data_IF_942565593294
#
_entry.id   IF_942565593294
#
_cell.length_a   1.000
_cell.length_b   1.000
_cell.length_c   1.000
_cell.angle_alpha   90.00
_cell.angle_beta   90.00
_cell.angle_gamma   90.00
#
_symmetry.space_group_name_H-M   'P 1'
#
loop_
_entity.id
_entity.type
_entity.pdbx_description
1 polymer ?
#
# COMPACT_ATOMS: atom_id res chain seq x y z
N UNK A 1 -10.92 18.05 -20.61
CA UNK A 1 -11.40 17.28 -21.81
C UNK A 1 -10.00 16.14 -21.30
N UNK A 2 -8.97 16.57 -21.72
CA UNK A 2 -7.60 16.03 -21.66
C UNK A 2 -7.03 14.92 -20.56
N UNK A 3 -7.28 15.27 -19.46
CA UNK A 3 -7.03 14.49 -18.17
C UNK A 3 -8.28 13.14 -18.24
N UNK A 4 -9.06 13.09 -18.37
CA UNK A 4 -10.41 12.15 -18.70
C UNK A 4 -9.93 10.79 -20.08
N UNK A 5 -8.99 11.58 -20.86
CA UNK A 5 -8.95 10.85 -22.01
C UNK A 5 -7.32 10.04 -21.64
N UNK A 6 -6.99 10.64 -21.30
CA UNK A 6 -5.65 9.92 -20.24
C UNK A 6 -5.85 9.09 -19.54
N UNK A 7 -6.82 9.19 -18.54
CA UNK A 7 -7.00 8.42 -17.62
C UNK A 7 -7.96 7.32 -17.95
N UNK A 8 -8.65 7.14 -19.02
CA UNK A 8 -9.68 6.55 -19.79
C UNK A 8 -8.35 5.40 -21.13
N UNK A 9 -7.06 6.34 -21.24
CA UNK A 9 -6.33 5.37 -21.93
C UNK A 9 -5.56 4.67 -21.26
N UNK A 10 -4.85 5.41 -20.20
CA UNK A 10 -3.82 4.13 -18.78
C UNK A 10 -4.84 3.18 -18.44
N UNK A 11 -6.31 3.15 -18.34
CA UNK A 11 -6.93 2.29 -17.97
C UNK A 11 -7.41 1.28 -18.78
N UNK A 12 -7.16 1.51 -20.15
CA UNK A 12 -7.11 0.72 -21.04
C UNK A 12 -6.32 -0.67 -21.89
N UNK A 13 -5.00 0.15 -21.16
CA UNK A 13 -3.78 -0.25 -21.45
C UNK A 13 -3.57 -0.81 -20.36
N UNK A 14 -4.02 -0.98 -18.76
CA UNK A 14 -3.18 -1.77 -17.74
C UNK A 14 -3.06 -2.59 -17.79
N UNK A 15 -4.23 -4.21 -18.37
CA UNK A 15 -3.42 -5.19 -18.70
C UNK A 15 -2.44 -5.75 -19.19
N UNK A 16 -2.01 -5.13 -20.71
CA UNK A 16 -0.82 -5.01 -21.10
C UNK A 16 0.36 -4.61 -20.29
N UNK A 17 0.25 -3.33 -20.03
CA UNK A 17 1.12 -2.99 -18.64
C UNK A 17 1.46 -4.01 -17.36
N UNK A 18 0.38 -4.54 -17.22
CA UNK A 18 0.61 -5.37 -16.09
C UNK A 18 1.44 -6.87 -16.62
N UNK A 19 0.92 -6.96 -17.50
CA UNK A 19 1.80 -8.12 -18.12
C UNK A 19 3.16 -8.20 -18.33
N UNK A 20 3.32 -6.86 -18.86
CA UNK A 20 4.67 -6.49 -18.94
C UNK A 20 5.75 -6.40 -17.92
N UNK A 21 5.10 -5.67 -17.30
CA UNK A 21 5.85 -5.26 -15.53
C UNK A 21 6.20 -6.86 -14.86
N UNK A 22 4.85 -7.92 -14.54
CA UNK A 22 5.31 -9.11 -14.88
C UNK A 22 6.31 -9.91 -15.32
N UNK A 23 6.45 -9.86 -16.61
CA UNK A 23 7.55 -10.52 -17.33
C UNK A 23 8.83 -9.75 -17.23
N UNK A 24 9.14 -8.57 -17.27
CA UNK A 24 10.05 -7.41 -16.55
C UNK A 24 10.76 -7.72 -15.15
N UNK A 25 9.81 -8.17 -14.25
CA UNK A 25 10.60 -8.61 -13.16
C UNK A 25 10.82 -9.83 -12.96
N UNK A 26 10.02 -10.64 -13.34
CA UNK A 26 10.63 -12.45 -14.29
C UNK A 26 11.70 -12.12 -14.61
N UNK A 27 12.49 -11.56 -15.74
CA UNK A 27 13.82 -11.76 -16.85
C UNK A 27 14.63 -10.73 -16.03
N UNK A 28 14.67 -9.98 -15.13
CA UNK A 28 15.39 -9.00 -14.68
C UNK A 28 15.86 -9.34 -13.04
N UNK A 29 15.02 -9.70 -12.10
CA UNK A 29 14.85 -10.72 -11.00
C UNK A 29 16.32 -10.62 -10.71
N UNK A 30 16.71 -12.06 -11.12
CA UNK A 30 18.26 -12.50 -11.21
C UNK A 30 19.62 -11.24 -11.44
N UNK A 31 19.29 -10.86 -12.24
CA UNK A 31 20.27 -9.35 -12.44
C UNK A 31 20.27 -8.02 -11.52
N UNK A 32 19.41 -8.11 -10.41
CA UNK A 32 18.89 -6.64 -9.82
C UNK A 32 19.00 -7.12 -8.12
N UNK A 33 18.76 -8.82 -7.63
CA UNK A 33 18.75 -8.94 -6.22
C UNK A 33 19.42 -8.92 -5.41
N UNK A 34 20.79 -9.43 -6.14
CA UNK A 34 22.37 -9.64 -5.51
C UNK A 34 22.59 -7.59 -4.58
N UNK A 35 22.19 -6.99 -5.50
CA UNK A 35 22.68 -5.44 -5.44
C UNK A 35 21.45 -5.00 -4.22
N UNK A 36 19.97 -5.61 -3.88
CA UNK A 36 19.41 -5.34 -2.95
C UNK A 36 19.58 -5.85 -1.98
N UNK A 37 18.77 -4.95 -0.83
CA UNK A 37 19.79 -5.22 0.75
C UNK A 37 18.94 -6.84 1.10
N UNK A 38 19.37 -7.45 2.11
CA UNK A 38 18.81 -8.62 2.87
C UNK A 38 18.26 -8.59 3.72
N UNK A 39 16.98 -9.06 4.07
CA UNK A 39 16.20 -8.71 5.27
C UNK A 39 16.72 -9.62 6.66
N UNK A 40 16.24 -9.21 8.15
CA UNK A 40 16.60 -9.85 9.29
C UNK A 40 15.55 -10.22 10.05
N UNK A 41 14.82 -11.14 9.25
CA UNK A 41 13.86 -12.10 8.97
C UNK A 41 12.58 -11.87 9.84
N UNK A 42 12.69 -10.49 9.72
CA UNK A 42 11.24 -10.06 10.35
C UNK A 42 9.64 -10.27 9.77
N UNK A 43 8.38 -10.48 10.05
CA UNK A 43 7.57 -10.83 9.26
C UNK A 43 7.01 -9.98 8.67
N UNK A 44 6.33 -9.96 7.74
CA UNK A 44 5.81 -8.86 6.44
C UNK A 44 4.36 -9.27 5.92
N UNK A 45 3.12 -8.61 6.40
CA UNK A 45 2.18 -9.02 5.83
C UNK A 45 1.69 -8.08 4.55
N UNK A 46 1.41 -8.73 3.41
CA UNK A 46 1.00 -8.31 2.52
C UNK A 46 -0.84 -8.89 2.10
N UNK A 47 -1.47 -7.06 1.71
CA UNK A 47 -2.78 -6.59 1.68
C UNK A 47 -3.21 -6.67 0.06
N UNK A 48 -4.22 -7.43 -0.57
CA UNK A 48 -4.38 -7.27 -1.52
C UNK A 48 -5.39 -6.30 -2.14
N UNK A 49 -5.57 -5.45 -3.33
CA UNK A 49 -6.32 -4.55 -3.85
C UNK A 49 -7.55 -5.24 -3.90
N UNK A 50 -8.36 -4.38 -4.30
CA UNK A 50 -10.02 -4.38 -4.45
C UNK A 50 -10.17 -5.25 -5.56
N UNK A 51 -11.25 -6.58 -5.49
CA UNK A 51 -11.74 -7.57 -6.35
C UNK A 51 -9.98 -8.33 -6.84
N UNK A 52 -9.13 -8.40 -5.63
CA UNK A 52 -8.07 -9.28 -6.27
C UNK A 52 -7.66 -10.10 -4.87
N UNK A 53 -7.01 -10.82 -4.53
CA UNK A 53 -6.24 -11.93 -3.55
C UNK A 53 -4.99 -12.27 -3.22
N UNK A 54 -4.60 -12.94 -2.79
CA UNK A 54 -3.42 -13.06 -2.16
C UNK A 54 -2.48 -13.00 -4.01
N UNK A 55 -2.90 -13.85 -4.71
CA UNK A 55 -2.06 -14.36 -5.74
C UNK A 55 -1.66 -13.10 -6.94
N UNK A 56 -2.10 -11.64 -6.49
CA UNK A 56 -1.78 -10.68 -7.49
C UNK A 56 -0.25 -10.10 -6.25
N UNK A 57 -0.26 -10.62 -5.17
CA UNK A 57 0.91 -10.13 -4.72
C UNK A 57 1.68 -11.06 -4.80
N UNK A 58 1.69 -12.34 -5.35
CA UNK A 58 2.31 -13.81 -4.98
C UNK A 58 3.98 -13.53 -5.57
N UNK A 59 4.15 -12.90 -6.48
CA UNK A 59 5.74 -12.67 -7.86
C UNK A 59 6.17 -11.97 -6.80
N UNK A 60 5.52 -10.71 -5.96
CA UNK A 60 6.31 -9.45 -5.04
C UNK A 60 6.50 -10.25 -3.62
N UNK A 61 5.55 -11.24 -2.79
CA UNK A 61 5.87 -11.73 -2.05
C UNK A 61 7.23 -13.01 -1.96
N UNK A 62 7.26 -13.25 -3.25
CA UNK A 62 8.30 -14.29 -3.71
C UNK A 62 9.75 -13.29 -3.38
N UNK A 63 9.82 -12.58 -4.21
CA UNK A 63 10.68 -11.66 -3.99
C UNK A 63 11.51 -11.25 -2.76
N UNK A 64 10.43 -10.65 -1.87
CA UNK A 64 10.58 -10.53 -0.51
C UNK A 64 11.07 -11.55 0.21
N UNK A 65 10.47 -12.87 -0.09
CA UNK A 65 10.96 -14.22 0.85
C UNK A 65 12.33 -14.50 0.39
N UNK A 66 12.64 -14.34 -0.91
CA UNK A 66 14.16 -14.49 -1.33
C UNK A 66 15.29 -13.96 -1.01
N UNK A 67 14.81 -12.44 -0.51
CA UNK A 67 16.10 -11.95 0.65
C UNK A 67 15.47 -11.59 2.58
N UNK A 68 14.90 -13.07 2.60
CA UNK A 68 15.62 -13.44 3.62
C UNK A 68 14.10 -13.42 4.82
N UNK A 69 13.18 -12.64 4.41
CA UNK A 69 11.85 -12.15 5.22
C UNK A 69 11.26 -13.38 5.49
N UNK A 70 10.35 -13.44 6.89
CA UNK A 70 9.29 -14.13 6.71
C UNK A 70 7.45 -13.23 5.93
N UNK A 71 7.40 -13.80 4.78
CA UNK A 71 5.77 -13.24 4.25
C UNK A 71 4.74 -13.97 4.51
N UNK A 72 3.74 -13.25 4.44
CA UNK A 72 2.38 -14.18 4.99
C UNK A 72 1.12 -12.99 3.88
N UNK A 73 0.77 -13.54 3.29
CA UNK A 73 -0.75 -13.37 2.75
C UNK A 73 -1.53 -12.90 3.90
N UNK A 74 -2.76 -12.12 3.28
CA UNK A 74 -3.71 -11.83 3.68
C UNK A 74 -4.98 -12.88 4.45
N UNK A 75 -4.85 -14.13 3.62
CA UNK A 75 -5.65 -15.37 3.52
C UNK A 75 -6.90 -14.91 3.62
N UNK A 76 -8.07 -14.44 2.96
CA UNK A 76 -9.06 -13.48 3.48
C UNK A 76 -9.68 -13.93 2.28
N UNK A 77 -9.69 -14.47 1.19
CA UNK A 77 -9.89 -15.21 -0.10
C UNK A 77 -9.95 -13.47 -0.90
N UNK A 78 -11.27 -13.21 -1.56
CA UNK A 78 -11.09 -11.76 -2.90
C UNK A 78 -11.32 -10.68 -1.71
N UNK A 79 -10.49 -9.64 -1.71
CA UNK A 79 -11.29 -8.61 -1.42
C UNK A 79 -12.11 -7.67 -1.97
N UNK A 80 -13.52 -7.93 -1.52
CA UNK A 80 -14.48 -7.16 -2.16
C UNK A 80 -15.10 -6.15 -1.01
N UNK A 81 -13.87 -5.23 -0.27
CA UNK A 81 -14.16 -3.55 0.62
C UNK A 81 -14.30 -4.05 1.84
N UNK A 82 -14.77 -2.90 2.21
CA UNK A 82 -14.65 -2.70 3.79
C UNK A 82 -15.91 -3.17 4.60
N UNK A 83 -15.68 -4.20 5.12
CA UNK A 83 -16.68 -5.21 6.00
C UNK A 83 -16.09 -5.63 7.03
N UNK A 84 -16.75 -6.01 8.34
CA UNK A 84 -16.53 -6.08 9.61
C UNK A 84 -16.09 -7.30 9.78
N UNK A 85 -16.44 -8.54 8.81
CA UNK A 85 -15.93 -9.54 9.10
C UNK A 85 -14.54 -9.70 8.65
N UNK A 86 -14.12 -9.19 7.46
CA UNK A 86 -12.41 -9.02 6.91
C UNK A 86 -12.11 -7.92 8.11
N UNK A 87 -12.46 -6.92 8.36
CA UNK A 87 -11.54 -6.81 9.59
C UNK A 87 -11.77 -7.15 10.42
N UNK A 88 -12.38 -7.98 11.73
CA UNK A 88 -11.81 -9.15 12.13
C UNK A 88 -11.14 -9.79 11.96
N UNK A 89 -10.91 -10.17 10.44
CA UNK A 89 -9.66 -11.64 10.04
C UNK A 89 -8.95 -10.69 10.38
N UNK A 90 -8.58 -9.66 9.25
CA UNK A 90 -7.38 -8.41 9.59
C UNK A 90 -6.69 -8.61 10.93
N UNK A 91 -7.45 -8.10 12.01
CA UNK A 91 -7.13 -8.05 13.13
C UNK A 91 -6.36 -9.19 13.62
N UNK A 92 -7.11 -10.49 13.74
CA UNK A 92 -6.62 -11.90 13.84
C UNK A 92 -5.63 -12.03 13.24
N UNK A 93 -5.32 -12.18 11.57
CA UNK A 93 -4.26 -12.58 11.51
C UNK A 93 -3.35 -11.58 11.33
N UNK A 94 -2.89 -9.99 11.72
CA UNK A 94 -1.79 -9.24 11.85
C UNK A 94 -1.72 -9.96 13.83
N UNK A 95 -2.22 -10.32 14.42
CA UNK A 95 -1.82 -10.64 15.68
C UNK A 95 -1.71 -12.08 15.72
N UNK A 96 -1.92 -12.89 15.06
CA UNK A 96 -1.50 -14.37 14.84
C UNK A 96 0.24 -14.29 14.42
N UNK A 97 0.22 -14.07 13.19
CA UNK A 97 1.73 -13.29 12.66
C UNK A 97 2.52 -12.79 13.27
N UNK A 98 2.38 -11.54 14.25
CA UNK A 98 2.70 -11.29 15.60
C UNK A 98 3.60 -12.46 16.67
N UNK A 99 2.70 -13.03 16.70
CA UNK A 99 2.25 -14.33 17.84
C UNK A 99 3.58 -15.29 17.65
N UNK A 100 3.44 -15.34 16.51
CA UNK A 100 4.36 -17.02 15.37
C UNK A 100 5.52 -16.79 15.46
N UNK A 101 5.68 -15.18 15.21
CA UNK A 101 7.09 -14.81 14.64
C UNK A 101 8.10 -13.65 16.25
N UNK A 102 7.35 -14.77 17.58
CA UNK A 102 8.38 -14.43 18.47
C UNK A 102 8.21 -12.86 19.04
N UNK A 103 6.82 -12.57 18.82
CA UNK A 103 6.53 -10.70 18.94
C UNK A 103 7.02 -9.96 18.34
N UNK A 104 7.99 -10.44 17.25
CA UNK A 104 8.24 -9.13 16.27
C UNK A 104 7.76 -8.61 15.39
N UNK A 105 7.81 -6.78 15.10
CA UNK A 105 6.72 -6.50 14.86
C UNK A 105 6.91 -6.60 13.67
N UNK A 106 5.47 -6.42 12.64
CA UNK A 106 5.18 -7.02 11.45
C UNK A 106 4.90 -5.95 10.51
N UNK A 107 5.84 -5.60 9.04
CA UNK A 107 5.78 -4.51 8.45
C UNK A 107 4.55 -5.23 7.38
N UNK A 108 4.07 -4.21 6.85
CA UNK A 108 2.49 -4.35 6.15
C UNK A 108 2.74 -3.28 4.77
N UNK A 109 2.84 -4.15 3.70
CA UNK A 109 2.70 -3.92 2.12
C UNK A 109 1.05 -4.13 1.50
N UNK A 110 0.64 -2.98 1.22
CA UNK A 110 -0.65 -2.85 0.94
C UNK A 110 -0.60 -2.48 -0.37
N UNK A 111 -1.27 -3.07 -1.48
CA UNK A 111 -1.44 -2.58 -2.82
C UNK A 111 -3.24 -2.15 -2.90
N UNK A 112 -3.37 -0.83 -3.44
CA UNK A 112 -4.76 -0.34 -3.56
C UNK A 112 -5.17 0.06 -2.29
N UNK A 113 -6.77 -0.80 -2.71
CA UNK A 113 -7.48 -0.74 -0.93
C UNK A 113 -7.19 -1.73 0.06
N UNK A 114 -5.62 -3.00 -0.20
CA UNK A 114 -5.02 -3.22 0.45
C UNK A 114 -3.80 -2.38 1.44
N UNK A 115 -3.65 -1.19 0.98
CA UNK A 115 -3.28 -0.53 1.70
C UNK A 115 -3.62 0.67 2.56
N UNK A 116 -4.93 0.93 2.55
CA UNK A 116 -5.81 1.32 3.05
C UNK A 116 -5.78 0.61 4.44
N UNK A 117 -6.02 -0.52 4.12
CA UNK A 117 -6.42 -1.72 5.99
C UNK A 117 -4.88 -1.61 6.01
N UNK A 118 -3.64 -1.75 5.47
CA UNK A 118 -2.65 -1.66 6.22
C UNK A 118 -2.35 -0.40 6.96
N UNK A 119 -2.30 0.72 6.60
CA UNK A 119 -2.06 1.90 7.38
C UNK A 119 -3.14 2.18 8.92
N UNK A 120 -4.63 1.74 8.12
CA UNK A 120 -5.37 1.69 9.60
C UNK A 120 -5.39 0.25 10.59
N UNK A 121 -4.77 -0.49 10.61
CA UNK A 121 -3.88 -1.77 11.40
C UNK A 121 -2.99 -1.00 11.97
N UNK A 122 -1.92 -0.14 11.39
CA UNK A 122 -1.03 0.20 11.57
C UNK A 122 -1.20 1.51 13.16
N UNK A 123 -2.20 2.51 12.50
CA UNK A 123 -2.85 3.32 13.13
C UNK A 123 -3.41 2.76 14.48
N UNK A 124 -4.04 1.51 14.85
CA UNK A 124 -4.93 0.66 15.56
C UNK A 124 -3.79 0.16 16.57
N UNK A 125 -2.58 -0.73 15.83
CA UNK A 125 -1.96 -1.81 16.77
C UNK A 125 -0.46 -1.50 16.42
N UNK A 126 -0.06 0.20 16.63
CA UNK A 126 1.49 0.62 16.31
C UNK A 126 2.79 -0.10 16.83
N UNK A 127 2.53 -0.63 18.53
CA UNK A 127 3.20 -1.92 18.55
C UNK A 127 3.37 -2.74 18.69
N UNK A 128 2.51 -3.57 17.14
CA UNK A 128 2.78 -4.79 16.75
C UNK A 128 3.15 -4.18 15.21
N UNK A 129 3.07 -3.54 14.54
CA UNK A 129 3.28 -2.84 13.17
C UNK A 129 5.09 -2.32 12.99
N UNK A 130 5.42 -2.69 12.37
CA UNK A 130 6.91 -2.23 12.27
C UNK A 130 7.63 -0.55 11.45
N UNK A 131 6.85 -1.22 9.83
CA UNK A 131 6.63 -0.24 9.27
C UNK A 131 5.22 0.25 8.17
N UNK A 132 4.99 0.73 7.15
CA UNK A 132 3.86 0.57 6.15
C UNK A 132 4.45 1.08 4.79
N UNK A 133 4.45 0.09 4.04
CA UNK A 133 4.55 0.61 2.04
C UNK A 133 3.20 0.19 1.84
N UNK A 134 2.42 1.48 1.45
CA UNK A 134 1.55 1.25 0.07
C UNK A 134 1.89 1.50 -1.22
N UNK A 135 1.11 0.62 -1.87
CA UNK A 135 1.67 0.93 -3.77
C UNK A 135 0.21 0.71 -4.61
N UNK A 136 0.15 2.38 -5.29
CA UNK A 136 -0.90 3.27 -5.40
C UNK A 136 -2.37 2.86 -4.54
N UNK A 137 -2.19 3.13 -3.08
CA UNK A 137 -3.32 3.13 -2.92
C UNK A 137 -3.93 4.43 -2.19
N UNK A 138 -5.41 4.83 -2.88
CA UNK A 138 -6.12 6.19 -2.92
C UNK A 138 -6.55 6.58 -1.35
N UNK A 139 -5.77 6.78 -0.37
CA UNK A 139 -6.02 7.14 0.85
C UNK A 139 -6.23 8.34 1.31
N UNK A 140 -5.95 9.64 -0.09
CA UNK A 140 -5.82 11.19 0.65
C UNK A 140 -7.11 12.11 0.14
N UNK A 141 -7.88 10.66 -0.77
CA UNK A 141 -9.03 11.61 -1.70
C UNK A 141 -10.58 10.75 -1.16
N UNK A 142 -10.43 9.66 -0.23
CA UNK A 142 -11.69 9.30 0.30
C UNK A 142 -12.94 10.36 0.43
N UNK A 143 -13.15 11.11 0.94
CA UNK A 143 -14.41 12.42 1.11
C UNK A 143 -13.99 13.06 -0.70
N UNK A 144 -13.74 12.89 -1.32
CA UNK A 144 -14.17 13.72 -2.56
C UNK A 144 -13.70 12.44 -3.74
N UNK A 145 -14.59 11.22 -3.56
CA UNK A 145 -14.56 10.05 -4.86
C UNK A 145 -14.97 10.73 -6.20
N UNK A 146 -15.76 11.73 -6.60
CA UNK A 146 -15.58 12.80 -7.96
C UNK A 146 -14.94 12.66 -8.51
N UNK A 147 -13.69 12.92 -7.51
CA UNK A 147 -12.35 12.89 -8.32
C UNK A 147 -11.22 12.31 -8.00
N UNK A 148 -11.32 11.11 -7.21
CA UNK A 148 -10.28 10.15 -7.01
C UNK A 148 -10.26 8.47 -7.93
N UNK A 149 -11.13 7.93 -8.25
CA UNK A 149 -11.46 7.04 -8.78
C UNK A 149 -12.10 6.74 -9.89
N UNK A 150 -11.56 5.92 -11.32
CA UNK A 150 -12.20 5.47 -12.40
C UNK A 150 -13.59 6.07 -12.09
N UNK A 151 -14.82 6.60 -12.65
CA UNK A 151 -16.34 5.91 -11.98
C UNK A 151 -16.65 5.14 -11.90
N UNK A 152 -16.47 4.18 -12.67
CA UNK A 152 -16.60 2.64 -12.97
C UNK A 152 -15.46 1.57 -11.90
N UNK A 153 -14.73 2.17 -11.19
CA UNK A 153 -14.34 1.50 -10.28
C UNK A 153 -15.45 1.59 -8.48
N UNK A 154 -15.86 2.78 -8.61
CA UNK A 154 -16.07 3.62 -7.69
C UNK A 154 -18.20 2.89 -7.59
N UNK A 155 -18.28 2.58 -8.82
CA UNK A 155 -19.64 1.19 -8.83
C UNK A 155 -19.52 0.41 -8.75
N UNK A 156 -18.55 -0.42 -9.19
CA UNK A 156 -18.04 -1.70 -8.64
C UNK A 156 -18.11 -1.87 -7.05
N UNK A 157 -17.44 -0.73 -6.58
CA UNK A 157 -17.10 -0.64 -4.91
C UNK A 157 -18.17 -0.82 -4.05
N UNK A 158 -19.50 0.44 -4.23
CA UNK A 158 -20.32 0.70 -4.07
C UNK A 158 -21.40 -0.44 -4.15
N UNK A 159 -21.35 -1.24 -5.86
CA UNK A 159 -22.15 -2.53 -5.73
C UNK A 159 -21.59 -3.46 -4.65
N UNK A 160 -20.64 -4.09 -3.96
CA UNK A 160 -20.59 -5.22 -3.57
C UNK A 160 -20.24 -4.24 -2.00
N UNK A 161 -19.67 -2.96 -1.97
CA UNK A 161 -20.19 -2.22 -0.45
C UNK A 161 -21.62 -1.57 -0.37
N UNK A 162 -22.47 -2.32 -0.11
CA UNK A 162 -23.99 -1.48 0.00
C UNK A 162 -24.30 -1.67 1.49
N UNK A 163 -24.26 -0.59 1.88
CA UNK A 163 -24.22 0.24 3.48
C UNK A 163 -23.10 0.31 4.11
N UNK A 164 -21.71 0.16 3.57
CA UNK A 164 -21.09 0.08 4.48
C UNK A 164 -20.84 1.31 5.16
N UNK A 165 -21.04 1.54 6.46
CA UNK A 165 -21.23 2.02 7.53
C UNK A 165 -20.06 2.87 8.38
N UNK A 166 -19.06 2.83 7.79
CA UNK A 166 -17.60 3.19 8.55
C UNK A 166 -16.82 4.27 7.48
N UNK A 167 -17.03 4.10 6.35
CA UNK A 167 -16.54 4.79 5.16
C UNK A 167 -17.83 6.09 5.16
N UNK A 168 -19.17 6.28 5.89
CA UNK A 168 -19.42 7.75 5.62
C UNK A 168 -19.48 8.18 6.80
N UNK A 169 -18.40 7.95 7.82
CA UNK A 169 -18.04 8.81 8.63
C UNK A 169 -17.62 10.27 8.44
N UNK A 170 -18.38 11.49 8.76
CA UNK A 170 -17.24 12.30 8.55
C UNK A 170 -15.91 12.51 8.47
N UNK A 171 -15.09 12.01 8.90
CA UNK A 171 -13.89 12.04 8.92
C UNK A 171 -13.05 11.51 8.18
N UNK A 172 -13.36 10.43 7.81
CA UNK A 172 -12.34 9.06 7.15
C UNK A 172 -11.28 9.75 5.91
N UNK A 173 -11.60 10.82 5.18
CA UNK A 173 -10.83 11.25 4.61
C UNK A 173 -9.40 11.83 4.99
N UNK A 174 -9.55 12.52 6.45
CA UNK A 174 -9.22 13.15 6.87
C UNK A 174 -8.03 12.08 7.74
N UNK A 175 -9.09 11.27 8.56
CA UNK A 175 -8.00 10.30 8.89
C UNK A 175 -7.43 9.40 8.10
N UNK A 176 -7.73 8.57 7.07
CA UNK A 176 -7.02 8.14 6.03
C UNK A 176 -5.74 9.06 5.42
N UNK A 177 -5.86 10.42 5.49
CA UNK A 177 -4.58 10.68 5.31
C UNK A 177 -4.10 11.56 5.79
N UNK A 178 -4.20 11.59 6.96
CA UNK A 178 -3.30 11.14 8.31
C UNK A 178 -2.55 9.84 8.12
N UNK A 179 -1.26 10.70 8.32
CA UNK A 179 0.00 9.05 8.33
C UNK A 179 -0.33 8.69 9.54
N UNK A 180 -0.46 6.77 9.82
CA UNK A 180 0.00 6.36 10.93
C UNK A 180 1.09 6.91 11.75
N UNK A 181 1.20 6.40 13.30
CA UNK A 181 1.94 6.48 13.67
C UNK A 181 3.42 6.22 13.73
N UNK A 182 3.64 5.27 12.81
CA UNK A 182 4.88 4.45 12.37
C UNK A 182 5.44 4.56 11.08
N UNK A 183 6.72 4.39 10.34
CA UNK A 183 7.05 4.77 9.67
C UNK A 183 5.74 4.27 8.38
N UNK A 184 5.84 5.30 7.27
CA UNK A 184 4.38 5.20 6.24
C UNK A 184 5.30 5.68 5.32
N UNK A 185 5.48 4.63 4.25
CA UNK A 185 5.82 4.79 2.98
C UNK A 185 4.92 4.83 1.38
N UNK A 186 4.68 5.71 0.64
CA UNK A 186 3.61 5.63 -0.48
C UNK A 186 4.68 5.50 -1.87
N UNK A 187 4.34 4.43 -2.23
CA UNK A 187 4.89 3.79 -3.96
C UNK A 187 3.48 4.25 -4.80
N UNK A 188 3.90 5.22 -5.73
CA UNK A 188 2.55 5.94 -6.40
C UNK A 188 3.63 5.69 -8.10
N UNK A 189 2.61 5.93 -9.15
CA UNK A 189 2.65 5.73 -10.57
C UNK A 189 2.05 7.26 -11.02
N UNK A 190 2.82 7.92 -12.19
CA UNK A 190 1.38 8.87 -12.61
C UNK A 190 0.89 8.15 -13.83
N UNK A 191 1.46 7.00 -14.55
CA UNK A 191 0.67 6.62 -14.87
C UNK A 191 -0.59 5.70 -14.70
N UNK A 192 -1.04 5.95 -13.44
CA UNK A 192 -1.74 5.22 -12.88
C UNK A 192 -3.48 5.84 -13.21
N UNK A 193 -3.84 4.06 -13.83
CA UNK A 193 -5.44 4.31 -14.73
C UNK A 193 -6.42 4.26 -13.78
N UNK A 194 -6.25 3.86 -12.25
CA UNK A 194 -7.30 3.14 -11.98
C UNK A 194 -8.04 4.41 -10.38
N UNK A 195 -6.60 4.89 -10.30
CA UNK A 195 -7.23 6.33 -9.14
C UNK A 195 -6.17 7.38 -9.47
N UNK A 196 -6.74 8.55 -9.12
CA UNK A 196 -5.50 9.56 -9.39
C UNK A 196 -4.38 9.60 -7.99
N UNK A 197 -3.76 9.74 -8.92
CA UNK A 197 -2.27 9.48 -8.19
C UNK A 197 -2.19 10.37 -6.86
N UNK A 198 -2.57 11.42 -7.15
CA UNK A 198 -2.45 12.46 -5.97
C UNK A 198 -3.52 12.11 -4.50
N UNK A 199 -4.21 10.96 -4.75
CA UNK A 199 -4.60 10.71 -3.83
C UNK A 199 -3.97 9.05 -3.02
N UNK A 200 -2.65 9.06 -3.38
CA UNK A 200 -1.79 8.33 -2.94
C UNK A 200 -0.22 8.88 -2.14
N UNK A 201 -0.70 10.49 -2.14
CA UNK A 201 0.17 11.00 -1.79
C UNK A 201 -0.16 11.34 -0.12
N UNK A 202 1.06 10.64 0.95
CA UNK A 202 1.18 11.15 2.11
C UNK A 202 1.75 12.77 2.07
N UNK A 203 0.94 13.28 3.36
CA UNK A 203 1.35 14.79 3.60
C UNK A 203 2.88 14.60 4.19
N UNK A 204 3.64 15.72 4.26
CA UNK A 204 5.58 15.39 4.85
C UNK A 204 5.00 15.68 6.25
N UNK A 205 5.44 14.67 7.16
CA UNK A 205 5.93 14.59 8.25
C UNK A 205 7.79 13.56 8.34
N UNK A 206 7.84 14.03 9.12
CA UNK A 206 9.04 12.85 10.23
C UNK A 206 9.40 11.62 9.60
N UNK A 207 8.08 10.62 9.35
CA UNK A 207 8.16 9.69 9.22
C UNK A 207 7.43 8.94 8.05
N UNK A 208 7.25 9.83 7.19
CA UNK A 208 6.56 9.47 6.16
C UNK A 208 6.60 10.04 4.51
N UNK A 209 6.43 9.38 3.76
CA UNK A 209 7.38 10.17 2.20
C UNK A 209 6.73 9.16 1.20
N UNK A 210 6.88 9.74 -0.24
CA UNK A 210 6.38 9.50 -1.32
C UNK A 210 7.26 9.45 -2.28
N UNK A 211 7.63 7.66 -2.60
CA UNK A 211 7.96 7.43 -3.78
C UNK A 211 7.71 7.24 -5.24
N UNK A 212 8.26 7.68 -6.27
CA UNK A 212 7.92 7.81 -7.17
C UNK A 212 8.38 7.03 -8.25
N UNK A 213 7.55 5.92 -9.17
CA UNK A 213 8.06 5.20 -10.13
C UNK A 213 6.76 5.62 -11.40
N UNK A 214 8.01 4.80 -12.30
CA UNK A 214 6.83 4.86 -13.60
C UNK A 214 6.10 3.40 -13.78
N UNK A 215 5.06 3.45 -14.26
CA UNK A 215 4.37 2.11 -14.43
C UNK A 215 2.88 2.49 -14.45
N UNK A 216 1.71 0.90 -14.29
CA UNK A 216 0.41 1.33 -14.04
C UNK A 216 0.05 1.02 -12.80
N UNK A 217 -1.19 0.83 -12.53
CA UNK A 217 -2.19 0.68 -10.86
C UNK A 217 -1.87 -0.74 -10.22
N UNK A 218 -1.87 -1.43 -11.80
CA UNK A 218 -2.03 -3.22 -11.35
C UNK A 218 -0.68 -3.43 -11.16
N UNK A 219 0.03 -3.16 -12.38
CA UNK A 219 1.03 -3.73 -13.05
C UNK A 219 2.76 -3.13 -11.40
N UNK A 220 2.27 -2.27 -10.54
CA UNK A 220 2.96 -1.21 -9.73
C UNK A 220 3.58 -2.63 -8.96
N UNK A 221 2.99 -3.76 -8.87
CA UNK A 221 3.23 -4.75 -8.00
C UNK A 221 4.20 -5.11 -8.21
N UNK A 222 4.30 -5.77 -9.58
CA UNK A 222 5.69 -6.01 -10.22
C UNK A 222 6.48 -5.20 -10.82
N UNK A 223 6.10 -3.91 -10.74
CA UNK A 223 7.58 -3.12 -11.44
C UNK A 223 8.85 -3.16 -10.59
N UNK A 224 10.21 -3.68 -10.87
CA UNK A 224 11.28 -3.77 -10.49
C UNK A 224 11.85 -2.19 -9.32
N UNK A 225 11.24 -1.40 -9.90
CA UNK A 225 11.66 -0.20 -9.49
C UNK A 225 11.04 0.10 -8.28
N UNK A 226 9.64 -0.66 -8.17
CA UNK A 226 8.74 -0.48 -6.72
C UNK A 226 8.74 -1.79 -6.00
N UNK A 227 9.19 -2.82 -6.29
CA UNK A 227 9.97 -3.74 -5.48
C UNK A 227 11.02 -3.85 -5.04
N UNK A 228 12.17 -2.86 -5.67
CA UNK A 228 13.19 -2.35 -5.31
C UNK A 228 13.30 -1.61 -3.76
N UNK A 229 12.16 -0.53 -4.13
CA UNK A 229 11.73 0.22 -3.46
C UNK A 229 10.77 0.19 -1.66
N UNK A 230 10.19 -1.14 -2.29
CA UNK A 230 9.83 -1.95 -1.00
C UNK A 230 10.57 -3.03 -0.05
N UNK A 231 11.59 -3.30 -0.95
CA UNK A 231 12.79 -4.37 0.15
C UNK A 231 13.65 -2.97 0.60
N UNK A 232 14.11 -1.98 0.08
CA UNK A 232 15.03 -1.16 0.44
C UNK A 232 13.96 -0.43 1.92
N UNK A 233 12.58 0.00 2.27
CA UNK A 233 12.21 -0.12 2.98
C UNK A 233 11.91 -0.69 3.87
N UNK A 234 11.78 -1.93 3.55
CA UNK A 234 12.08 -3.37 4.66
C UNK A 234 12.95 -3.48 5.19
N UNK A 235 14.14 -3.03 4.37
CA UNK A 235 15.71 -2.92 4.98
C UNK A 235 15.84 -2.34 6.51
N UNK A 236 15.00 -1.02 6.45
CA UNK A 236 15.36 0.50 7.60
C UNK A 236 14.73 -0.84 8.88
N UNK A 237 16.09 -0.36 9.88
CA UNK A 237 16.25 -0.95 11.15
C UNK A 237 15.36 0.08 11.90
N UNK A 238 14.06 -0.70 12.72
CA UNK A 238 13.35 0.11 14.09
C UNK A 238 14.06 1.48 14.81
N UNK A 239 13.14 2.28 14.81
CA UNK A 239 13.70 3.96 15.07
C UNK A 239 14.68 4.58 14.56
N UNK A 240 15.55 3.97 13.48
CA UNK A 240 16.75 4.43 12.32
C UNK A 240 16.14 4.28 11.25
N UNK A 241 14.79 4.86 10.87
CA UNK A 241 14.05 5.22 9.42
C UNK A 241 14.53 6.38 8.75
N UNK A 242 15.29 6.28 7.58
CA UNK A 242 15.73 7.59 7.07
C UNK A 242 14.78 7.19 5.97
N UNK A 243 14.83 8.63 4.56
CA UNK A 243 13.85 8.55 3.57
C UNK A 243 14.49 7.81 2.53
N UNK A 244 14.06 7.42 1.63
CA UNK A 244 14.30 6.55 0.11
C UNK A 244 15.67 7.05 -0.38
N UNK A 245 16.73 7.29 -0.70
CA UNK A 245 17.41 7.59 -1.09
C UNK A 245 17.22 7.06 -2.45
N UNK A 246 17.16 7.95 -3.91
CA UNK A 246 17.72 7.49 -5.24
C UNK A 246 19.13 7.32 -5.93
N UNK A 247 19.89 7.74 -5.08
CA UNK A 247 21.11 7.62 -5.12
C UNK A 247 21.87 6.35 -5.42
N UNK A 248 21.52 5.82 -4.34
CA UNK A 248 22.03 4.55 -4.08
C UNK A 248 21.28 3.30 -5.34
N UNK A 249 20.20 4.02 -5.84
CA UNK A 249 19.48 3.17 -7.11
C UNK A 249 19.50 3.83 -8.38
N UNK A 250 20.97 4.78 -8.56
CA UNK A 250 20.96 5.69 -9.71
C UNK A 250 20.56 4.82 -11.53
N UNK A 251 21.37 3.71 -11.90
CA UNK A 251 21.18 2.67 -12.91
C UNK A 251 19.76 2.48 -12.69
N UNK A 252 18.84 2.32 -12.02
CA UNK A 252 17.31 2.21 -12.25
C UNK A 252 16.43 3.32 -12.63
N UNK A 253 17.39 4.86 -12.74
CA UNK A 253 16.68 5.42 -13.34
C UNK A 253 15.19 6.42 -12.27
N UNK A 254 15.47 5.91 -10.75
CA UNK A 254 14.25 6.71 -10.20
C UNK A 254 13.40 8.35 -10.59
N UNK A 255 12.28 8.39 -10.64
CA UNK A 255 11.96 9.65 -11.35
C UNK A 255 12.11 10.20 -10.20
N UNK A 256 12.49 11.38 -10.16
CA UNK A 256 12.28 12.97 -9.29
C UNK A 256 10.64 13.14 -8.79
N UNK A 257 10.86 12.88 -7.64
CA UNK A 257 9.53 13.54 -6.76
C UNK A 257 9.02 14.54 -7.68
N UNK A 258 8.05 15.23 -8.10
CA UNK A 258 7.67 16.05 -8.98
C UNK A 258 8.17 17.70 -8.28
N UNK A 259 9.26 18.00 -8.43
CA UNK A 259 9.51 19.78 -7.81
C UNK A 259 8.03 20.19 -8.55
N UNK A 260 6.96 20.58 -7.22
CA UNK A 260 6.19 21.17 -7.92
C UNK A 260 4.83 20.82 -7.44
N UNK A 261 4.67 19.42 -7.18
CA UNK A 261 3.40 19.14 -6.66
C UNK A 261 3.22 19.48 -5.06
N UNK A 262 2.47 20.70 -4.87
CA UNK A 262 1.97 20.59 -3.38
C UNK A 262 1.22 19.51 -2.78
N UNK A 263 2.63 19.29 -1.67
CA UNK A 263 1.73 17.52 -0.99
C UNK A 263 0.46 17.83 0.19
N UNK A 264 -0.19 16.92 -0.25
CA UNK A 264 -1.60 17.41 1.20
C UNK A 264 -1.04 17.97 2.29
N UNK A 265 -1.73 19.00 3.04
CA UNK A 265 -0.96 18.68 4.46
C UNK A 265 -1.90 18.09 4.87
N UNK A 266 -1.02 17.64 6.44
CA UNK A 266 -1.55 16.52 7.34
C UNK A 266 -2.67 17.25 7.82
N UNK A 267 -3.81 16.53 8.26
CA UNK A 267 -4.93 17.02 8.54
C UNK A 267 -4.99 16.27 10.46
N UNK A 268 -3.49 16.21 10.65
CA UNK A 268 -3.62 15.63 12.10
C UNK A 268 -4.01 14.99 12.92
N UNK A 269 -4.90 13.83 12.13
CA UNK A 269 -6.23 13.25 12.85
C UNK A 269 -6.05 12.78 13.91
N UNK A 270 -6.62 13.15 15.53
CA UNK A 270 -5.67 12.13 16.49
C UNK A 270 -7.16 10.93 16.36
N UNK A 271 -6.54 9.45 16.82
CA UNK A 271 -7.14 8.24 17.03
C UNK A 271 -7.91 8.66 18.53
N UNK A 272 -9.24 8.37 17.70
CA UNK A 272 -10.27 8.00 19.08
C UNK A 272 -10.68 6.97 19.04
N UNK A 273 -10.39 6.25 20.38
CA UNK A 273 -10.30 4.58 20.88
C UNK A 273 -11.94 4.21 20.17
N UNK A 274 -13.43 5.17 20.46
CA UNK A 274 -14.04 5.22 20.11
C UNK A 274 -14.70 4.86 18.36
N UNK A 275 -13.58 5.10 17.36
CA UNK A 275 -13.86 5.00 16.60
C UNK A 275 -12.72 3.89 15.75
N UNK A 276 -12.77 2.88 15.99
CA UNK A 276 -11.84 1.57 15.60
C UNK A 276 -12.23 1.13 14.42
N UNK A 277 -11.85 0.76 13.37
CA UNK A 277 -12.13 -0.05 11.91
C UNK A 277 -12.22 -1.74 12.35
N UNK A 278 -11.71 -1.96 13.26
CA UNK A 278 -11.28 -2.65 13.57
C UNK A 278 -12.10 -3.28 14.92
N UNK A 279 -13.20 -3.07 15.57
CA UNK A 279 -14.08 -3.64 16.67
C UNK A 279 -14.27 -4.91 16.87
N UNK A 280 -14.45 -5.02 18.21
CA UNK A 280 -14.20 -6.61 18.67
C UNK A 280 -13.26 -7.32 19.01
N UNK A 281 -13.28 -7.39 20.50
CA UNK A 281 -12.33 -8.62 21.17
C UNK A 281 -11.38 -9.65 20.22
N UNK A 282 -10.36 -9.81 20.18
CA UNK A 282 -9.67 -11.14 19.74
C UNK A 282 -10.71 -11.56 20.78
N UNK A 283 -11.29 -13.29 20.13
CA UNK A 283 -11.93 -13.94 20.77
C UNK A 283 -10.70 -14.99 21.81
N UNK A 284 -11.07 -14.51 22.41
CA UNK A 284 -10.40 -15.51 23.87
C UNK A 284 -9.79 -16.80 23.67
#
# INVERSE_FOLDING_TARGET
MFKKITAMFNAAVEPTRTALDYASLLLTWDKIKDRLPEGDGHPVLFLPGFLSDDGLMDRLRACVKSKGYHTYGWENGVNFGFDEKTARALKKRLHEIYRQNGRKKVSLVGHSLGGVYARELAREFPGMVRDVVTMGSPFGQLDDLDKGAVSVVRKVYDFFNPDTSPMNDQHMGKRCLTPPPVPTTSIYTKGDGVVDWRSSLNPRTELSENIRVDGGHIGIVFNPMAVTAVLDRLSQKEGHWMPFDRSDYKEMGFPKAELGTKLPPNPEFRHQKNKSMFKGRPGS
#
